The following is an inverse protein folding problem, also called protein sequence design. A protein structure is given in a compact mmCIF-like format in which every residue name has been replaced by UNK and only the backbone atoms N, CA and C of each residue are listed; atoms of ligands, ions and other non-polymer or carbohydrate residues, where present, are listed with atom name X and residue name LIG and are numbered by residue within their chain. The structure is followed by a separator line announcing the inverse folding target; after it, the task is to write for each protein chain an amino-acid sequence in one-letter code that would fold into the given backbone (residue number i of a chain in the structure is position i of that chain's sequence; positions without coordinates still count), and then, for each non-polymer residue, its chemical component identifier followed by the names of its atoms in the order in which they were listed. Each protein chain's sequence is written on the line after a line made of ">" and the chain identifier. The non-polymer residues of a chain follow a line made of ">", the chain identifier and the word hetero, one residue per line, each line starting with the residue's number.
data_IF_298121730295
#
_entry.id   IF_298121730295
#
_cell.length_a   1.000
_cell.length_b   1.000
_cell.length_c   1.000
_cell.angle_alpha   90.00
_cell.angle_beta   90.00
_cell.angle_gamma   90.00
#
_symmetry.space_group_name_H-M   'P 1'
#
loop_
_entity.id
_entity.type
_entity.pdbx_description
1 polymer ?
#
# COMPACT_ATOMS: atom_id res chain seq x y z
N UNK A 1 18.25 -12.69 -21.92
CA UNK A 1 17.64 -12.42 -20.55
C UNK A 1 16.57 -12.04 -21.06
N UNK A 2 15.77 -13.07 -20.50
CA UNK A 2 14.18 -13.00 -20.88
C UNK A 2 13.42 -11.66 -19.98
N UNK A 3 13.01 -10.72 -20.45
CA UNK A 3 12.35 -9.70 -19.35
C UNK A 3 11.18 -9.88 -18.93
N UNK A 4 10.13 -11.32 -19.36
CA UNK A 4 9.41 -11.83 -19.23
C UNK A 4 9.17 -12.49 -17.57
N UNK A 5 9.58 -12.89 -16.79
CA UNK A 5 9.58 -13.44 -15.36
C UNK A 5 8.86 -12.46 -14.08
N UNK A 6 8.92 -11.13 -14.00
CA UNK A 6 8.21 -10.11 -13.79
C UNK A 6 7.04 -9.73 -14.04
N UNK A 7 5.81 -9.64 -13.25
CA UNK A 7 4.75 -9.17 -13.56
C UNK A 7 4.74 -8.01 -14.30
N UNK A 8 3.85 -7.38 -15.21
CA UNK A 8 4.01 -5.93 -15.56
C UNK A 8 3.23 -5.37 -14.01
N UNK A 9 3.22 -3.53 -13.67
CA UNK A 9 2.79 -2.86 -12.95
C UNK A 9 1.07 -2.95 -13.23
N UNK A 10 0.11 -2.62 -12.53
CA UNK A 10 -1.21 -2.55 -12.41
C UNK A 10 -1.31 -0.85 -13.46
N UNK A 11 -1.93 -1.33 -14.43
CA UNK A 11 -2.72 0.34 -15.18
C UNK A 11 -1.73 -0.16 -16.92
N UNK A 12 -0.66 -0.78 -16.50
CA UNK A 12 0.54 -1.16 -18.07
C UNK A 12 0.88 -0.10 -18.15
N UNK A 13 1.41 1.10 -17.23
CA UNK A 13 2.12 2.02 -17.95
C UNK A 13 3.53 2.12 -16.90
N UNK A 14 3.84 1.18 -16.45
CA UNK A 14 5.07 0.43 -15.53
C UNK A 14 4.56 1.15 -14.08
N UNK A 15 5.63 1.26 -13.22
CA UNK A 15 5.66 2.31 -11.93
C UNK A 15 5.24 3.46 -12.19
N UNK A 16 4.60 3.83 -11.25
CA UNK A 16 4.36 5.57 -11.46
C UNK A 16 5.56 5.91 -10.20
N UNK A 17 6.54 6.82 -10.60
CA UNK A 17 6.90 7.34 -9.28
C UNK A 17 6.90 9.08 -9.11
N UNK A 18 6.63 9.39 -7.86
CA UNK A 18 6.31 10.41 -7.70
C UNK A 18 7.72 11.23 -6.21
N UNK A 19 8.26 10.11 -6.27
CA UNK A 19 9.38 10.75 -5.16
C UNK A 19 9.99 11.77 -5.71
N UNK A 20 10.06 12.62 -4.57
CA UNK A 20 11.39 13.50 -5.15
C UNK A 20 12.62 13.46 -4.62
N UNK A 21 13.64 13.53 -5.77
CA UNK A 21 14.88 12.96 -5.60
C UNK A 21 15.62 13.47 -4.10
N UNK A 22 16.51 12.78 -3.23
CA UNK A 22 16.97 13.46 -2.08
C UNK A 22 18.02 14.22 -2.05
N UNK A 23 18.40 14.53 -3.29
CA UNK A 23 19.26 15.77 -3.53
C UNK A 23 18.75 16.78 -3.73
N UNK A 24 17.32 16.60 -4.21
CA UNK A 24 16.32 17.79 -3.99
C UNK A 24 15.54 18.34 -3.17
N UNK A 25 15.81 17.78 -1.82
CA UNK A 25 14.84 18.03 -0.88
C UNK A 25 15.38 19.02 -0.23
N UNK A 26 16.02 19.95 -0.32
CA UNK A 26 16.07 21.09 0.14
C UNK A 26 16.10 22.29 -0.81
N UNK A 27 15.90 22.15 -1.42
CA UNK A 27 15.30 23.46 -2.32
C UNK A 27 14.11 22.57 -3.01
N UNK A 28 13.48 21.93 -3.12
CA UNK A 28 12.00 21.53 -3.00
C UNK A 28 11.14 22.13 -1.55
N UNK A 29 11.80 21.73 -0.04
CA UNK A 29 11.11 22.17 1.14
C UNK A 29 11.03 23.66 0.67
N UNK A 30 12.02 24.14 0.60
CA UNK A 30 12.02 25.78 0.47
C UNK A 30 11.17 26.37 -0.51
N UNK A 31 10.66 25.89 -1.90
CA UNK A 31 9.97 26.03 -2.53
C UNK A 31 8.94 25.79 -2.23
N UNK A 32 8.30 24.94 -1.36
CA UNK A 32 7.23 24.75 -0.64
C UNK A 32 6.57 25.14 0.39
N UNK A 33 7.74 25.87 0.89
CA UNK A 33 7.16 27.22 2.30
C UNK A 33 6.25 28.63 1.21
N UNK A 34 6.19 28.72 0.01
CA UNK A 34 5.88 29.58 -0.41
C UNK A 34 4.17 29.24 -0.78
N UNK A 35 4.07 28.15 -0.30
CA UNK A 35 2.40 27.63 -0.89
C UNK A 35 1.85 28.00 0.30
N UNK A 36 0.64 27.97 0.01
CA UNK A 36 -0.60 27.31 1.12
C UNK A 36 -0.59 26.00 1.33
N UNK A 37 -0.94 25.77 2.75
CA UNK A 37 -0.58 24.52 3.10
C UNK A 37 -1.85 23.72 3.30
N UNK A 38 -1.82 22.36 3.36
CA UNK A 38 -2.78 21.24 3.19
C UNK A 38 -2.23 20.45 4.73
N UNK A 39 -3.07 19.79 5.55
CA UNK A 39 -2.37 19.00 6.94
C UNK A 39 -3.52 17.56 6.34
N UNK A 40 -1.92 17.37 6.04
CA UNK A 40 -2.65 15.49 6.09
C UNK A 40 -2.87 14.92 7.22
N UNK A 41 -4.04 13.43 7.33
CA UNK A 41 -4.39 13.42 8.40
C UNK A 41 -3.35 11.94 8.32
N UNK A 42 -3.25 11.58 9.64
CA UNK A 42 -1.96 10.51 9.79
C UNK A 42 -2.91 9.49 9.56
N UNK A 43 -3.26 9.22 9.21
CA UNK A 43 -4.63 8.01 8.69
C UNK A 43 -4.26 7.75 6.64
N UNK A 44 -3.84 9.16 6.31
CA UNK A 44 -3.92 9.20 5.01
C UNK A 44 -2.53 9.08 4.61
N UNK A 45 -0.98 9.62 5.53
CA UNK A 45 -0.19 9.67 5.19
C UNK A 45 0.24 8.49 4.10
N UNK A 46 0.32 7.33 5.24
CA UNK A 46 0.75 6.30 4.59
C UNK A 46 0.23 6.25 2.67
N UNK A 47 -0.90 6.56 2.34
CA UNK A 47 -1.54 6.61 1.53
C UNK A 47 -0.87 7.46 -0.01
N UNK A 48 -0.68 8.77 1.10
CA UNK A 48 0.10 9.77 0.39
C UNK A 48 1.39 9.09 0.10
N UNK A 49 2.28 8.47 0.68
CA UNK A 49 3.88 7.74 0.53
C UNK A 49 3.51 6.52 -0.39
N UNK A 50 2.12 5.56 -0.28
CA UNK A 50 2.31 4.79 -1.23
C UNK A 50 2.04 4.90 -2.84
N UNK A 51 1.14 5.99 -2.97
CA UNK A 51 1.16 6.66 -4.42
C UNK A 51 2.06 6.91 -5.13
N UNK A 52 3.24 7.94 -3.95
CA UNK A 52 4.02 8.07 -4.33
C UNK A 52 5.48 7.47 -4.81
N UNK A 53 5.29 6.20 -3.91
CA UNK A 53 6.78 4.99 -4.26
C UNK A 53 6.07 4.13 -5.33
N UNK A 54 5.12 4.62 -5.69
CA UNK A 54 4.56 3.72 -7.10
C UNK A 54 4.01 1.99 -6.69
N UNK A 55 3.51 1.82 -4.85
CA UNK A 55 2.74 0.54 -4.70
C UNK A 55 0.92 0.68 -5.21
N UNK A 56 0.51 1.74 -5.04
CA UNK A 56 -0.47 2.38 -5.64
C UNK A 56 -0.43 2.54 -7.02
N UNK A 57 0.32 2.38 -7.77
CA UNK A 57 0.18 2.75 -9.35
C UNK A 57 -0.76 2.17 -10.04
N UNK A 58 -1.96 2.77 -10.83
CA UNK A 58 -1.20 3.27 -11.75
C UNK A 58 -1.78 5.28 -11.38
N UNK A 59 -2.06 5.36 -9.99
CA UNK A 59 -2.15 6.23 -9.37
C UNK A 59 -1.28 7.36 -9.54
N UNK A 60 -1.27 8.38 -9.29
CA UNK A 60 -0.16 9.90 -9.80
C UNK A 60 -0.61 10.85 -8.67
N UNK A 61 -1.59 10.51 -7.50
CA UNK A 61 -2.47 11.67 -6.67
C UNK A 61 -3.79 11.07 -6.46
N UNK A 62 -4.07 11.97 -5.49
CA UNK A 62 -5.71 11.33 -4.80
C UNK A 62 -6.59 11.83 -6.63
N UNK A 63 -7.58 10.86 -6.62
CA UNK A 63 -8.60 10.98 -7.74
C UNK A 63 -9.78 12.35 -7.45
N UNK A 64 -10.01 12.58 -8.68
CA UNK A 64 -10.81 13.25 -9.25
C UNK A 64 -12.06 12.89 -9.49
N UNK A 65 -12.72 13.89 -8.94
CA UNK A 65 -14.55 13.48 -8.62
C UNK A 65 -14.79 11.91 -9.70
N UNK A 66 -14.72 12.21 -11.05
CA UNK A 66 -15.04 11.34 -11.96
C UNK A 66 -14.70 10.32 -11.91
N UNK A 67 -13.04 9.53 -11.17
CA UNK A 67 -12.44 9.01 -11.05
C UNK A 67 -13.17 8.43 -10.16
N UNK A 68 -13.28 9.09 -8.77
CA UNK A 68 -13.26 8.69 -7.43
C UNK A 68 -15.03 7.92 -7.51
N UNK A 69 -15.87 8.70 -8.02
CA UNK A 69 -17.00 8.18 -8.20
C UNK A 69 -17.34 6.64 -9.26
N UNK A 70 -16.48 6.91 -10.44
CA UNK A 70 -16.18 5.71 -11.17
C UNK A 70 -15.82 4.31 -10.14
N UNK A 71 -15.23 4.42 -9.69
CA UNK A 71 -14.68 3.58 -8.61
C UNK A 71 -15.89 3.21 -7.56
N UNK A 72 -16.12 3.92 -7.22
CA UNK A 72 -17.26 3.66 -6.08
C UNK A 72 -18.54 2.92 -6.85
N UNK A 73 -18.81 3.20 -8.45
CA UNK A 73 -19.96 2.76 -9.02
C UNK A 73 -19.56 1.45 -9.55
N UNK A 74 -18.42 1.69 -10.53
CA UNK A 74 -18.19 0.18 -11.31
C UNK A 74 -16.42 -0.29 -10.79
N UNK A 75 -15.72 -0.18 -9.73
CA UNK A 75 -15.02 -0.76 -8.95
C UNK A 75 -13.44 -0.79 -10.59
N UNK A 76 -13.64 0.17 -10.93
CA UNK A 76 -12.69 0.70 -11.94
C UNK A 76 -12.06 2.28 -12.44
N UNK A 77 -10.84 1.80 -12.84
CA UNK A 77 -9.99 3.07 -12.95
C UNK A 77 -9.63 2.94 -14.71
N UNK A 78 -9.47 3.77 -15.26
CA UNK A 78 -9.41 3.95 -16.80
C UNK A 78 -7.63 4.44 -16.60
N UNK A 79 -6.77 3.53 -17.28
CA UNK A 79 -5.68 4.32 -17.88
C UNK A 79 -5.43 3.39 -19.49
N UNK A 80 -5.04 4.35 -20.64
CA UNK A 80 -4.53 4.32 -21.77
C UNK A 80 -5.50 3.79 -22.50
N UNK A 81 -6.92 4.14 -22.10
CA UNK A 81 -8.18 3.63 -23.02
C UNK A 81 -8.44 2.05 -22.14
N UNK A 82 -8.32 1.50 -21.11
CA UNK A 82 -8.19 0.35 -20.99
C UNK A 82 -8.79 0.52 -19.22
N UNK A 83 -10.13 -0.48 -18.82
CA UNK A 83 -10.60 -0.64 -17.48
C UNK A 83 -9.44 -1.41 -16.54
N UNK A 84 -9.04 -1.02 -15.36
CA UNK A 84 -8.22 -1.49 -14.24
C UNK A 84 -8.91 -1.66 -12.98
N UNK A 85 -9.02 -2.82 -12.48
CA UNK A 85 -9.74 -3.31 -10.99
C UNK A 85 -9.29 -2.45 -10.07
N UNK A 86 -10.46 -1.67 -9.58
CA UNK A 86 -10.01 -1.13 -8.65
C UNK A 86 -11.29 -0.51 -7.70
N UNK A 87 -11.20 -0.85 -6.61
CA UNK A 87 -12.18 -1.02 -5.86
C UNK A 87 -12.24 -0.08 -4.59
N UNK A 88 -11.24 0.10 -4.34
CA UNK A 88 -11.48 1.59 -2.87
C UNK A 88 -10.80 2.70 -3.67
N UNK A 89 -12.09 3.59 -3.41
CA UNK A 89 -11.26 5.06 -4.49
C UNK A 89 -10.06 6.27 -3.11
N UNK A 90 -9.49 6.62 -3.82
CA UNK A 90 -8.32 7.39 -2.71
C UNK A 90 -8.21 8.58 -2.93
N UNK A 91 -8.72 9.27 -2.27
CA UNK A 91 -8.77 10.85 -2.48
C UNK A 91 -8.71 11.36 -0.75
N UNK A 92 -8.03 12.73 -0.69
CA UNK A 92 -7.73 13.06 0.75
C UNK A 92 -8.69 14.18 0.72
N UNK A 93 -9.48 14.19 2.78
CA UNK A 93 -10.55 14.61 2.85
C UNK A 93 -9.92 16.25 2.96
N UNK A 94 -10.87 17.40 2.72
CA UNK A 94 -10.86 18.67 3.57
C UNK A 94 -11.54 19.57 4.09
N UNK A 95 -11.80 19.76 4.79
CA UNK A 95 -12.69 21.29 5.19
C UNK A 95 -13.20 21.98 4.69
N UNK A 96 -14.74 22.76 4.62
CA UNK A 96 -14.99 23.49 4.13
C UNK A 96 -14.18 24.75 3.49
N UNK A 97 -13.67 25.14 5.08
CA UNK A 97 -12.99 26.46 5.11
C UNK A 97 -11.67 26.24 4.19
N UNK A 98 -11.19 25.24 4.12
CA UNK A 98 -9.86 24.88 3.15
C UNK A 98 -10.06 24.53 1.03
N UNK A 99 -11.76 24.01 1.75
CA UNK A 99 -11.88 24.05 0.40
C UNK A 99 -12.49 25.50 -0.18
N UNK A 100 -12.86 26.16 -0.09
CA UNK A 100 -13.20 28.11 -0.22
C UNK A 100 -11.71 28.34 -0.09
N UNK A 101 -10.98 28.53 0.56
CA UNK A 101 -9.30 29.21 0.44
C UNK A 101 -8.62 28.58 -0.58
N UNK A 102 -8.34 27.14 -1.24
CA UNK A 102 -8.47 26.61 -2.11
C UNK A 102 -8.58 26.99 -3.27
N UNK A 103 -7.65 26.86 -4.64
CA UNK A 103 -8.01 26.92 -5.81
C UNK A 103 -7.70 26.07 -7.24
N UNK A 104 -8.28 24.77 -7.87
CA UNK A 104 -7.97 24.43 -8.59
C UNK A 104 -6.56 24.87 -9.78
N UNK A 105 -5.82 24.40 -9.66
CA UNK A 105 -4.70 24.95 -10.67
C UNK A 105 -3.61 25.25 -9.92
N UNK A 106 -4.05 25.35 -8.78
CA UNK A 106 -2.36 26.03 -7.64
C UNK A 106 -2.18 24.89 -6.78
N UNK A 107 -0.74 25.09 -6.39
CA UNK A 107 0.08 23.67 -5.54
C UNK A 107 -0.04 24.46 -4.24
N UNK A 108 -0.09 23.07 -3.24
CA UNK A 108 -0.39 23.19 -2.00
C UNK A 108 0.71 22.43 -1.28
N UNK A 109 1.84 22.90 -0.51
CA UNK A 109 2.13 22.46 0.59
C UNK A 109 1.68 21.22 1.60
N UNK A 110 2.13 20.27 1.38
CA UNK A 110 1.36 19.39 2.31
C UNK A 110 2.28 18.79 3.21
N UNK A 111 2.06 19.23 4.88
CA UNK A 111 2.61 19.00 5.71
C UNK A 111 1.70 17.77 6.92
N UNK A 112 2.46 16.70 6.99
CA UNK A 112 1.77 15.74 8.09
C UNK A 112 1.30 16.49 9.83
N UNK A 113 0.82 15.89 10.50
CA UNK A 113 0.43 16.59 12.10
C UNK A 113 1.25 16.82 12.68
N UNK A 114 3.10 16.90 12.73
CA UNK A 114 3.60 17.32 12.92
C UNK A 114 4.61 19.32 12.33
N UNK A 115 3.51 18.81 11.62
CA UNK A 115 3.88 20.10 10.79
C UNK A 115 5.51 20.33 10.16
N UNK A 116 5.77 19.06 9.10
CA UNK A 116 6.90 18.79 8.69
C UNK A 116 6.23 18.55 7.05
N UNK A 117 7.12 19.07 5.96
CA UNK A 117 6.82 19.29 4.92
C UNK A 117 7.28 17.63 4.74
N UNK A 118 6.47 17.13 3.76
CA UNK A 118 6.04 15.95 3.27
C UNK A 118 6.30 15.97 1.74
N UNK A 119 5.90 16.93 1.37
CA UNK A 119 5.47 16.95 -0.37
C UNK A 119 4.81 18.11 -0.45
N UNK A 120 4.06 18.06 -1.71
CA UNK A 120 3.11 18.68 -2.56
C UNK A 120 2.46 18.71 -3.32
N UNK A 121 0.68 18.96 -3.24
CA UNK A 121 -0.23 18.34 -4.04
C UNK A 121 -0.58 19.52 -5.01
N UNK A 122 -0.62 19.32 -6.58
CA UNK A 122 -1.07 20.28 -7.57
C UNK A 122 -2.50 19.53 -7.64
N UNK A 123 -3.65 20.74 -7.10
CA UNK A 123 -5.20 20.74 -7.25
C UNK A 123 -5.57 20.32 -8.63
N UNK A 124 -6.18 19.10 -9.05
CA UNK A 124 -6.81 19.29 -10.03
C UNK A 124 -8.37 19.58 -9.77
N UNK A 125 -8.55 18.67 -8.67
CA UNK A 125 -10.40 18.66 -8.24
C UNK A 125 -10.79 18.83 -7.07
N UNK A 126 -11.91 19.39 -6.63
CA UNK A 126 -12.65 19.86 -4.93
C UNK A 126 -13.69 19.61 -4.90
N UNK A 127 -14.29 18.29 -4.34
CA UNK A 127 -15.64 18.00 -4.48
C UNK A 127 -16.23 17.63 -3.09
N UNK A 128 -17.63 17.95 -2.96
CA UNK A 128 -18.19 17.05 -1.50
C UNK A 128 -17.78 15.77 -1.96
N UNK A 129 -17.67 14.95 -0.43
CA UNK A 129 -17.72 13.62 0.31
C UNK A 129 -19.08 13.66 0.43
N UNK A 130 -19.81 12.92 -0.60
CA UNK A 130 -20.82 11.61 0.01
C UNK A 130 -20.72 10.68 0.73
N UNK A 131 -20.31 10.66 2.11
CA UNK A 131 -19.87 9.75 2.88
C UNK A 131 -21.19 8.54 3.37
N UNK A 132 -21.70 8.77 3.00
CA UNK A 132 -23.10 8.03 2.76
C UNK A 132 -22.94 6.93 1.51
N UNK A 133 -23.03 7.47 0.54
CA UNK A 133 -22.32 6.54 -0.04
C UNK A 133 -20.96 5.64 -0.17
N UNK A 134 -20.49 6.46 -0.48
CA UNK A 134 -18.84 5.69 0.21
C UNK A 134 -19.43 4.33 1.00
N UNK A 135 -19.74 4.95 1.76
CA UNK A 135 -20.17 3.77 3.40
C UNK A 135 -20.89 2.87 2.79
N UNK A 136 -22.19 2.94 1.90
CA UNK A 136 -22.35 1.87 1.57
C UNK A 136 -22.13 0.72 0.49
N UNK A 137 -21.29 2.02 -0.63
CA UNK A 137 -20.45 1.47 -1.45
C UNK A 137 -19.02 0.25 -1.07
N UNK A 138 -18.45 0.41 -0.19
CA UNK A 138 -16.98 0.31 0.08
C UNK A 138 -17.28 -0.98 1.10
N UNK A 139 -18.33 -0.42 2.15
CA UNK A 139 -18.24 -1.40 3.70
C UNK A 139 -19.45 -2.20 2.91
N UNK A 140 -20.61 -1.98 2.61
CA UNK A 140 -21.65 -2.66 2.44
C UNK A 140 -22.72 -2.61 3.37
N UNK A 141 -22.35 -1.59 4.09
CA UNK A 141 -23.12 -1.33 5.67
C UNK A 141 -23.05 0.23 6.53
N UNK A 142 -23.98 0.56 6.85
CA UNK A 142 -24.19 1.88 7.47
C UNK A 142 -23.61 1.65 8.48
N UNK A 143 -23.91 0.58 9.24
CA UNK A 143 -23.56 0.15 10.68
C UNK A 143 -22.22 0.86 11.54
N UNK A 144 -22.76 2.09 12.55
CA UNK A 144 -21.09 2.87 13.35
C UNK A 144 -20.38 1.98 13.60
N UNK A 145 -20.76 0.69 14.46
CA UNK A 145 -19.31 -0.13 15.05
C UNK A 145 -18.64 -0.50 14.46
N UNK A 146 -18.74 -0.58 12.94
CA UNK A 146 -17.89 -1.13 11.49
C UNK A 146 -16.88 0.25 11.84
N UNK A 147 -15.47 -0.60 11.74
CA UNK A 147 -13.95 0.69 11.64
C UNK A 147 -14.16 1.18 10.56
N UNK A 148 -14.13 0.81 9.43
CA UNK A 148 -14.10 1.85 8.31
C UNK A 148 -15.36 2.91 8.24
N UNK A 149 -16.48 2.50 8.18
CA UNK A 149 -17.72 3.27 8.40
C UNK A 149 -17.68 4.39 9.56
N UNK A 150 -16.78 3.92 10.34
CA UNK A 150 -16.65 4.66 11.98
C UNK A 150 -15.92 5.87 11.65
N UNK A 151 -14.35 5.73 10.94
CA UNK A 151 -13.43 6.38 10.06
C UNK A 151 -14.61 7.25 10.25
N UNK A 152 -14.70 6.89 8.52
CA UNK A 152 -15.59 7.92 7.66
C UNK A 152 -16.29 9.07 8.21
N UNK A 153 -17.29 8.38 9.13
CA UNK A 153 -18.65 9.73 9.85
C UNK A 153 -18.01 10.16 10.59
N UNK A 154 -16.79 10.09 11.13
CA UNK A 154 -16.44 10.84 12.23
C UNK A 154 -15.44 11.81 11.84
N UNK A 155 -15.12 12.01 10.49
CA UNK A 155 -14.12 12.36 10.12
C UNK A 155 -15.13 13.70 9.82
N UNK A 156 -14.88 15.06 10.00
CA UNK A 156 -15.66 16.67 10.05
C UNK A 156 -16.01 16.96 8.61
N UNK A 157 -14.24 16.62 7.64
CA UNK A 157 -14.52 17.59 7.14
C UNK A 157 -15.46 16.81 5.99
N UNK A 158 -16.04 17.93 4.77
CA UNK A 158 -17.15 17.99 3.89
C UNK A 158 -16.83 17.68 2.28
N UNK A 159 -15.43 18.27 2.18
CA UNK A 159 -15.14 17.97 0.53
C UNK A 159 -13.79 17.06 0.26
N UNK A 160 -13.58 16.47 -0.84
CA UNK A 160 -12.47 15.54 -1.11
C UNK A 160 -11.53 16.55 -2.09
N UNK A 161 -10.23 16.05 -1.74
CA UNK A 161 -9.20 16.86 -2.74
C UNK A 161 -8.60 15.62 -4.07
N UNK A 162 -9.03 15.98 -5.19
CA UNK A 162 -8.34 15.20 -5.79
C UNK A 162 -6.80 16.03 -6.86
N UNK A 163 -6.00 15.43 -7.50
CA UNK A 163 -4.93 16.34 -7.88
C UNK A 163 -3.79 15.33 -7.88
N UNK A 164 -2.89 15.65 -8.22
CA UNK A 164 -1.08 15.40 -8.58
C UNK A 164 -0.35 15.39 -7.36
N UNK A 165 0.46 14.78 -6.49
CA UNK A 165 1.34 14.88 -5.79
C UNK A 165 2.64 14.63 -5.97
N UNK A 166 3.36 15.19 -5.15
CA UNK A 166 5.19 14.78 -5.47
C UNK A 166 5.45 14.78 -3.69
N UNK A 167 6.03 13.20 -3.25
CA UNK A 167 6.39 12.96 -1.97
C UNK A 167 7.88 13.53 -1.49
N UNK A 168 8.64 13.82 -0.65
CA UNK A 168 9.94 13.46 0.10
C UNK A 168 9.80 12.02 0.62
N UNK A 169 10.99 11.10 0.35
CA UNK A 169 11.35 10.23 0.76
C UNK A 169 10.46 10.01 2.52
N UNK A 170 9.65 9.06 2.67
CA UNK A 170 9.09 8.77 3.83
C UNK A 170 10.53 8.40 5.19
N UNK A 171 10.16 8.63 6.09
CA UNK A 171 11.26 8.33 7.05
C UNK A 171 11.08 7.14 7.84
N UNK A 172 11.68 6.13 7.67
CA UNK A 172 12.01 4.68 8.22
C UNK A 172 11.65 4.57 9.54
N UNK A 173 10.95 3.68 10.05
CA UNK A 173 10.95 3.13 11.03
C UNK A 173 12.56 2.89 11.94
N UNK A 174 12.96 2.90 12.80
CA UNK A 174 14.16 2.34 13.44
C UNK A 174 13.94 0.64 13.44
N UNK A 175 12.83 -0.08 13.57
CA UNK A 175 13.08 -1.13 13.99
C UNK A 175 12.53 -1.92 13.04
N UNK A 176 11.63 -1.37 11.56
CA UNK A 176 11.09 -2.41 10.78
C UNK A 176 11.18 -1.69 9.42
N UNK A 177 11.94 -0.51 9.60
CA UNK A 177 12.39 0.03 8.27
C UNK A 177 13.42 -1.18 7.11
N UNK A 178 14.08 -1.23 7.93
CA UNK A 178 14.93 -2.21 7.07
C UNK A 178 13.95 -3.47 5.96
N UNK A 179 13.11 -3.09 6.02
CA UNK A 179 11.88 -4.22 5.32
C UNK A 179 10.74 -3.69 4.58
N UNK A 180 11.19 -2.39 4.54
CA UNK A 180 9.95 -1.54 4.09
C UNK A 180 10.48 -0.90 2.58
N UNK A 181 10.55 -2.13 1.23
CA UNK A 181 11.27 -2.10 0.24
C UNK A 181 10.30 -1.41 -0.77
N UNK A 182 10.38 -0.50 -1.47
CA UNK A 182 9.54 0.14 -2.59
C UNK A 182 9.55 -1.01 -3.66
N UNK A 183 8.58 -1.11 -4.14
CA UNK A 183 8.18 -1.63 -5.36
C UNK A 183 9.45 -1.47 -6.59
N UNK A 184 10.10 -0.70 -6.64
CA UNK A 184 10.90 -1.28 -7.35
C UNK A 184 12.11 -1.57 -6.97
N UNK A 185 13.03 -2.21 -5.58
CA UNK A 185 13.55 -2.84 -5.11
C UNK A 185 12.92 -3.92 -4.83
N UNK A 186 11.64 -4.07 -4.58
CA UNK A 186 10.83 -5.47 -4.19
C UNK A 186 11.09 -6.51 -5.57
N UNK A 187 11.00 -5.46 -6.34
CA UNK A 187 11.33 -5.88 -8.04
C UNK A 187 12.50 -6.32 -8.57
N UNK A 188 13.49 -5.59 -8.19
CA UNK A 188 15.33 -5.76 -7.93
C UNK A 188 15.56 -7.01 -7.31
N UNK A 189 15.27 -6.85 -6.36
CA UNK A 189 15.30 -8.05 -5.45
C UNK A 189 14.84 -9.41 -6.02
N UNK A 190 13.68 -9.47 -6.29
CA UNK A 190 13.03 -10.71 -7.43
C UNK A 190 13.77 -11.25 -8.24
N UNK A 191 14.28 -10.26 -9.39
CA UNK A 191 15.08 -10.42 -10.62
C UNK A 191 16.72 -10.95 -9.82
N UNK A 192 17.36 -10.26 -8.79
CA UNK A 192 18.43 -10.73 -8.88
C UNK A 192 18.43 -12.27 -7.87
N UNK A 193 16.95 -12.39 -7.59
CA UNK A 193 16.95 -14.28 -6.93
C UNK A 193 16.52 -14.75 -7.97
N UNK A 194 16.22 -14.38 -9.13
CA UNK A 194 16.40 -14.88 -10.82
C UNK A 194 14.63 -15.87 -10.55
N UNK A 195 13.89 -15.13 -9.51
CA UNK A 195 12.32 -16.11 -9.35
C UNK A 195 11.33 -15.57 -10.50
N UNK A 196 11.05 -17.03 -11.04
CA UNK A 196 10.11 -16.81 -12.40
C UNK A 196 8.41 -16.58 -11.24
N UNK A 197 8.17 -16.85 -9.94
CA UNK A 197 6.82 -16.76 -9.56
C UNK A 197 7.43 -16.55 -8.21
N UNK A 198 6.76 -15.62 -7.58
CA UNK A 198 6.60 -15.17 -6.13
C UNK A 198 5.07 -15.02 -5.83
N UNK A 199 4.90 -15.84 -4.94
CA UNK A 199 3.57 -15.76 -3.62
C UNK A 199 3.41 -14.97 -2.71
N UNK A 200 2.83 -14.06 -2.48
CA UNK A 200 2.81 -12.69 -1.69
C UNK A 200 1.72 -13.19 -0.67
N UNK A 201 1.91 -13.56 0.53
CA UNK A 201 1.33 -13.14 1.62
C UNK A 201 1.28 -12.33 2.49
N UNK A 202 -0.31 -11.71 2.05
CA UNK A 202 -0.55 -10.57 2.80
C UNK A 202 -1.34 -11.00 4.51
N UNK A 203 -0.65 -10.21 5.61
CA UNK A 203 -1.24 -10.18 6.86
C UNK A 203 -1.41 -9.19 7.56
N UNK A 204 -1.78 -8.89 8.27
CA UNK A 204 -1.92 -8.24 9.69
C UNK A 204 -1.88 -8.81 11.24
N UNK A 205 -2.05 -10.37 11.11
CA UNK A 205 -2.46 -10.98 12.48
C UNK A 205 -0.50 -11.41 12.57
N UNK A 206 -0.11 -12.14 14.03
CA UNK A 206 0.57 -13.11 13.79
C UNK A 206 0.79 -14.16 13.20
N UNK A 207 1.77 -15.54 12.48
CA UNK A 207 1.45 -16.71 12.00
C UNK A 207 1.27 -17.33 13.03
N UNK A 208 0.40 -18.01 12.33
CA UNK A 208 0.12 -19.75 13.23
C UNK A 208 -0.38 -20.42 12.15
N UNK A 209 0.11 -22.10 12.07
CA UNK A 209 0.30 -22.99 11.35
C UNK A 209 -0.65 -23.36 9.72
N UNK A 210 -2.11 -22.96 10.25
CA UNK A 210 -3.22 -22.85 8.80
C UNK A 210 -2.23 -21.46 7.85
N UNK A 211 -1.60 -20.33 8.82
CA UNK A 211 -0.84 -19.42 7.46
C UNK A 211 0.16 -20.08 7.05
N UNK A 212 1.09 -20.70 8.04
CA UNK A 212 2.37 -21.37 7.20
C UNK A 212 1.83 -22.15 6.18
N UNK A 213 1.05 -23.20 6.21
CA UNK A 213 0.80 -23.93 5.93
C UNK A 213 0.07 -23.51 4.10
N UNK A 214 -0.35 -22.92 4.09
CA UNK A 214 -1.15 -21.79 2.69
C UNK A 214 0.23 -21.41 1.83
N UNK A 215 1.57 -21.17 2.54
CA UNK A 215 2.59 -20.24 2.02
C UNK A 215 3.27 -21.79 1.83
N UNK A 216 3.45 -22.73 2.60
CA UNK A 216 4.37 -24.23 2.18
C UNK A 216 3.90 -24.81 0.94
N UNK A 217 2.46 -24.80 1.08
CA UNK A 217 1.41 -26.15 -0.29
C UNK A 217 2.01 -24.86 -1.26
N UNK A 218 2.05 -23.62 -1.50
CA UNK A 218 1.77 -22.70 -3.04
C UNK A 218 3.31 -22.57 -3.35
N UNK A 219 4.09 -22.34 -2.28
CA UNK A 219 5.42 -22.75 -2.97
C UNK A 219 6.02 -24.54 -3.74
N UNK A 220 5.93 -25.26 -2.57
CA UNK A 220 5.78 -26.60 -3.24
C UNK A 220 5.41 -27.33 -4.25
N UNK A 221 4.10 -26.59 -4.58
CA UNK A 221 3.39 -26.98 -5.52
C UNK A 221 3.58 -26.32 -7.41
N UNK A 222 4.09 -25.16 -6.79
CA UNK A 222 5.25 -24.42 -7.81
C UNK A 222 6.26 -24.97 -8.22
N UNK A 223 7.35 -25.46 -7.03
CA UNK A 223 8.30 -25.60 -7.05
C UNK A 223 8.59 -27.32 -8.13
N UNK A 224 7.50 -28.16 -7.42
CA UNK A 224 7.25 -29.47 -8.08
C UNK A 224 6.90 -29.15 -9.51
N UNK A 225 6.43 -28.20 -9.95
CA UNK A 225 6.42 -27.76 -11.47
C UNK A 225 7.35 -27.78 -12.20
N UNK A 226 8.52 -27.13 -11.63
CA UNK A 226 9.96 -26.83 -11.98
C UNK A 226 10.00 -25.22 -12.18
N UNK A 227 9.33 -24.19 -11.30
CA UNK A 227 9.34 -22.96 -11.36
C UNK A 227 10.29 -22.69 -10.39
N UNK A 228 11.22 -21.65 -10.86
CA UNK A 228 11.72 -20.77 -9.51
C UNK A 228 10.91 -19.94 -8.63
N UNK A 229 10.87 -20.42 -7.87
CA UNK A 229 9.72 -19.47 -7.11
C UNK A 229 10.29 -19.33 -5.51
N UNK A 230 9.33 -18.03 -5.15
CA UNK A 230 9.83 -17.46 -3.52
C UNK A 230 8.50 -16.71 -3.16
N UNK A 231 8.54 -16.83 -1.48
CA UNK A 231 7.43 -16.24 -0.96
C UNK A 231 7.63 -14.69 0.03
N UNK A 232 7.03 -14.17 -0.42
CA UNK A 232 7.21 -12.52 0.54
C UNK A 232 6.35 -12.69 1.52
N UNK A 233 6.42 -13.13 2.44
CA UNK A 233 5.64 -12.60 3.47
C UNK A 233 5.57 -10.81 3.91
N UNK A 234 4.36 -10.24 3.74
CA UNK A 234 4.00 -9.30 3.45
C UNK A 234 2.66 -8.85 4.62
N UNK A 235 3.63 -8.24 5.83
CA UNK A 235 2.81 -7.55 6.98
C UNK A 235 2.56 -6.44 6.63
N UNK A 236 1.34 -5.82 7.10
CA UNK A 236 0.91 -4.90 7.50
C UNK A 236 1.44 -4.21 8.44
N UNK A 237 2.43 -2.92 8.69
CA UNK A 237 2.72 -2.38 9.30
C UNK A 237 1.81 -0.60 9.65
N UNK A 238 1.58 -0.50 8.75
CA UNK A 238 0.62 0.57 8.88
C UNK A 238 -0.31 0.57 9.78
N UNK A 239 -1.31 1.67 10.21
CA UNK A 239 -1.99 1.98 11.13
C UNK A 239 -2.98 0.68 10.92
N UNK A 240 -3.15 0.09 12.26
CA UNK A 240 -4.15 -1.11 12.45
C UNK A 240 -5.84 -0.22 13.92
N UNK A 241 -6.24 -1.43 13.55
CA UNK A 241 -7.17 -1.31 14.59
C UNK A 241 -6.54 -1.45 16.05
N UNK A 242 -7.22 -0.96 17.02
CA UNK A 242 -6.25 -0.37 18.74
C UNK A 242 -6.39 -2.14 19.19
N UNK A 243 -7.02 -2.91 18.68
CA UNK A 243 -7.06 -4.51 19.68
C UNK A 243 -5.98 -5.45 18.63
N UNK A 244 -5.46 -4.59 17.84
CA UNK A 244 -4.37 -5.48 16.54
C UNK A 244 -3.02 -5.43 17.37
N UNK A 245 -1.75 -6.24 17.57
CA UNK A 245 -0.75 -6.99 17.85
C UNK A 245 0.15 -5.82 17.35
N UNK A 246 0.72 -5.06 18.35
CA UNK A 246 1.90 -3.89 17.99
C UNK A 246 2.85 -4.52 16.75
N UNK A 247 2.89 -3.09 15.34
CA UNK A 247 3.54 -4.20 14.08
C UNK A 247 4.63 -4.15 14.90
N UNK A 248 5.51 -3.36 15.36
CA UNK A 248 7.04 -3.85 15.78
C UNK A 248 7.26 -5.32 16.76
N UNK A 249 6.30 -5.72 17.45
CA UNK A 249 6.29 -7.08 18.02
C UNK A 249 5.79 -8.17 16.59
N UNK A 250 4.94 -7.50 16.00
CA UNK A 250 4.20 -8.86 14.42
C UNK A 250 5.75 -9.10 13.81
N UNK A 251 6.66 -7.16 13.65
CA UNK A 251 7.82 -7.84 12.59
C UNK A 251 9.19 -8.32 13.39
N UNK A 252 9.71 -8.26 14.74
CA UNK A 252 9.97 -9.38 15.28
C UNK A 252 9.91 -10.29 15.19
N UNK A 253 8.83 -11.45 15.46
CA UNK A 253 7.84 -12.51 15.65
C UNK A 253 8.37 -13.01 14.43
N UNK A 254 7.99 -12.27 13.01
CA UNK A 254 8.38 -13.24 11.74
C UNK A 254 9.65 -13.78 11.77
N UNK A 255 11.23 -12.35 11.90
CA UNK A 255 11.77 -12.17 11.77
C UNK A 255 12.58 -13.46 12.36
N UNK A 256 12.38 -13.70 13.87
CA UNK A 256 12.37 -14.77 14.16
C UNK A 256 12.30 -15.85 13.95
N UNK A 257 10.68 -16.05 13.71
CA UNK A 257 10.47 -17.41 12.85
C UNK A 257 11.64 -17.94 11.61
N UNK A 258 11.43 -16.88 10.49
CA UNK A 258 12.59 -16.95 9.68
C UNK A 258 14.11 -17.24 10.06
N UNK A 259 14.59 -16.57 10.86
CA UNK A 259 15.65 -16.79 11.20
C UNK A 259 15.86 -18.28 11.60
N UNK A 260 15.06 -18.57 12.92
CA UNK A 260 15.22 -19.57 13.72
C UNK A 260 14.36 -21.01 12.77
N UNK A 261 14.33 -20.72 11.57
CA UNK A 261 13.78 -21.91 10.98
C UNK A 261 12.40 -22.61 11.12
N UNK A 262 11.50 -21.85 12.02
CA UNK A 262 9.95 -22.29 12.30
C UNK A 262 9.11 -22.38 11.47
N UNK A 263 9.32 -21.47 10.19
CA UNK A 263 7.99 -21.26 9.28
C UNK A 263 7.77 -22.72 8.74
N UNK A 264 6.60 -23.62 9.03
CA UNK A 264 6.47 -24.60 7.58
C UNK A 264 6.66 -26.05 8.27
N UNK A 265 6.75 -25.97 9.94
CA UNK A 265 7.52 -27.10 10.43
C UNK A 265 6.24 -28.30 10.95
N UNK A 266 6.55 -29.12 10.51
CA UNK A 266 5.19 -30.12 10.55
C UNK A 266 4.39 -30.27 9.02
N UNK A 267 3.93 -29.17 8.68
CA UNK A 267 3.53 -28.53 6.98
C UNK A 267 4.66 -29.52 5.43
N UNK A 268 5.40 -29.05 5.74
CA UNK A 268 6.75 -29.44 4.97
C UNK A 268 6.76 -30.43 4.37
N UNK A 269 7.12 -30.62 3.19
CA UNK A 269 7.44 -32.48 2.57
C UNK A 269 8.57 -32.15 2.81
N UNK A 270 9.07 -33.36 3.73
CA UNK A 270 10.53 -33.37 3.77
C UNK A 270 11.42 -33.80 3.22
N UNK A 271 10.91 -34.69 2.21
CA UNK A 271 11.72 -35.60 1.45
C UNK A 271 11.69 -34.98 0.56
N UNK A 272 11.01 -34.08 -0.08
CA UNK A 272 10.75 -32.62 -1.05
C UNK A 272 12.14 -31.87 -0.76
N UNK A 273 12.10 -31.47 0.01
CA UNK A 273 12.92 -30.27 0.14
C UNK A 273 14.75 -30.78 0.62
N UNK A 274 14.20 -32.12 1.34
CA UNK A 274 15.93 -32.80 1.62
C UNK A 274 16.65 -33.34 0.06
N UNK A 275 15.36 -33.30 -0.95
CA UNK A 275 16.10 -34.18 -2.29
C UNK A 275 16.68 -33.06 -3.00
N UNK A 276 16.01 -31.43 -2.54
CA UNK A 276 16.56 -30.18 -3.20
C UNK A 276 17.51 -29.48 -2.67
N UNK A 277 18.16 -30.63 -1.52
CA UNK A 277 19.52 -29.81 -0.48
C UNK A 277 18.98 -27.93 -0.55
N UNK A 278 17.80 -28.03 0.31
CA UNK A 278 17.57 -26.55 0.44
C UNK A 278 15.79 -26.56 1.96
N UNK A 279 15.56 -25.59 1.98
CA UNK A 279 14.66 -25.25 3.00
C UNK A 279 13.89 -24.27 2.73
N UNK A 280 12.38 -24.65 2.88
CA UNK A 280 11.62 -23.30 2.55
C UNK A 280 11.98 -22.16 3.01
N UNK A 281 12.10 -21.87 4.72
CA UNK A 281 12.62 -20.75 4.84
C UNK A 281 13.44 -19.94 4.25
N UNK A 282 14.99 -20.40 3.26
CA UNK A 282 15.37 -19.82 2.37
C UNK A 282 14.66 -19.23 1.19
N UNK A 283 13.28 -19.92 1.02
CA UNK A 283 12.70 -19.07 -0.06
C UNK A 283 11.81 -17.87 0.55
N UNK A 284 11.48 -17.34 2.02
CA UNK A 284 10.73 -16.68 2.37
C UNK A 284 11.49 -15.16 2.77
N UNK A 285 10.60 -14.29 2.11
CA UNK A 285 11.12 -12.79 1.80
C UNK A 285 10.15 -12.21 2.98
N UNK A 286 11.00 -11.59 3.89
CA UNK A 286 9.60 -10.77 4.92
C UNK A 286 9.84 -8.90 4.18
N UNK A 287 9.26 -8.78 4.04
CA UNK A 287 8.98 -7.26 3.09
C UNK A 287 7.64 -6.71 3.73
N UNK A 288 7.75 -5.31 4.21
CA UNK A 288 6.38 -4.70 5.31
C UNK A 288 5.76 -3.74 4.31
N UNK A 289 4.71 -4.12 4.30
CA UNK A 289 4.23 -2.81 3.64
C UNK A 289 2.92 -1.71 4.50
N UNK A 290 3.17 -0.55 4.44
CA UNK A 290 2.93 0.25 4.98
C UNK A 290 1.45 0.98 4.41
N UNK A 291 0.67 0.33 4.37
CA UNK A 291 -0.74 1.28 4.09
C UNK A 291 -1.96 0.91 5.10
N UNK A 292 -3.06 1.73 5.46
CA UNK A 292 -4.18 1.83 6.32
C UNK A 292 -4.54 0.17 5.76
N UNK A 293 -5.37 -0.12 7.08
CA UNK A 293 -6.68 -1.04 6.66
C UNK A 293 -7.64 -0.65 6.82
N UNK A 294 -8.51 -0.88 5.55
CA UNK A 294 -9.48 -0.23 5.19
C UNK A 294 -11.05 -0.96 6.39
N UNK A 295 -10.76 -2.30 6.52
CA UNK A 295 -11.16 -3.52 6.87
C UNK A 295 -12.46 -3.44 5.60
N UNK A 296 -12.73 -3.28 4.47
CA UNK A 296 -13.48 -3.47 3.77
C UNK A 296 -14.01 -5.01 2.45
N UNK A 297 -13.11 -5.58 3.66
CA UNK A 297 -13.59 -7.43 2.86
C UNK A 297 -12.99 -7.57 1.60
N UNK A 298 -14.13 -7.95 0.60
CA UNK A 298 -13.47 -8.80 -0.84
C UNK A 298 -13.22 -7.22 -1.11
N UNK A 299 -13.75 -5.83 -1.27
CA UNK A 299 -13.13 -4.92 -1.78
C UNK A 299 -11.54 -4.58 -1.55
N UNK A 300 -11.36 -4.47 -0.09
CA UNK A 300 -9.88 -4.42 0.39
C UNK A 300 -8.54 -5.61 -0.57
N UNK A 301 -9.61 -6.87 -0.94
CA UNK A 301 -8.92 -7.68 -0.79
C UNK A 301 -8.33 -8.10 -2.21
N UNK A 302 -9.08 -7.09 -3.42
CA UNK A 302 -8.79 -6.53 -4.58
C UNK A 302 -7.46 -5.71 -4.56
N UNK A 303 -7.29 -4.67 -3.60
CA UNK A 303 -6.84 -3.68 -3.61
C UNK A 303 -4.87 -4.20 -2.77
N UNK A 304 -5.41 -5.69 -2.37
CA UNK A 304 -4.00 -6.49 -1.72
C UNK A 304 -3.57 -7.23 -2.88
#
# INVERSE_FOLDING_TARGET
>A
MNKETIVAAHGGQGLINRNIPEVEREHFKNQALKHKVYMISNEDLATFYRIADGTLSPLEGPMDKNEFYSVLDKEVIVRNGKKCSWTIPLAFPVSKKESESFEIGETVAVKDEHGEIIGVLEISDMYPFDKQSYNRSIYGTDRKDHPGVRITINDEREFLIGGKIWALSQQQHPVYGKYMLPPEGTRLLFQERKWQRIVAFQTRNPLHRAHEYVMVYAIEKLMKAGLSTGVVLNPLVGKTKSDDVPAEIRMKTYEALIREKLIGQGDKDAAFWEKNGDDFTEHVHLIGLDIKMFYAGPKEAIMH
#
